data_IF_102679669998
#
_entry.id   IF_102679669998
#
_cell.length_a   1.000
_cell.length_b   1.000
_cell.length_c   1.000
_cell.angle_alpha   90.00
_cell.angle_beta   90.00
_cell.angle_gamma   90.00
#
_symmetry.space_group_name_H-M   'P 1'
#
loop_
_entity.id
_entity.type
_entity.pdbx_description
1 polymer ?
#
# COMPACT_ATOMS: atom_id res chain seq x y z
N UNK A 1 15.20 -7.44 -10.86
CA UNK A 1 15.86 -7.26 -9.77
C UNK A 1 15.43 -6.16 -9.02
N UNK A 2 15.17 -5.97 -7.69
CA UNK A 2 14.92 -4.86 -6.51
C UNK A 2 16.37 -3.93 -6.80
N UNK A 3 17.05 -3.93 -7.12
CA UNK A 3 18.33 -3.49 -7.63
C UNK A 3 18.42 -2.48 -8.93
N UNK A 4 17.54 -2.63 -9.73
CA UNK A 4 16.74 -1.75 -10.65
C UNK A 4 17.13 0.06 -10.27
N UNK A 5 18.55 0.63 -10.95
CA UNK A 5 18.93 1.71 -10.96
C UNK A 5 17.66 2.56 -11.07
N UNK A 6 17.32 3.68 -9.73
CA UNK A 6 16.44 4.69 -10.14
C UNK A 6 16.81 5.75 -10.17
N UNK A 7 16.15 7.16 -11.09
CA UNK A 7 16.62 8.44 -10.12
C UNK A 7 15.44 8.45 -9.41
N UNK A 8 16.43 9.57 -8.20
CA UNK A 8 15.37 9.92 -7.00
C UNK A 8 15.44 11.51 -6.88
N UNK A 9 14.91 12.34 -7.01
CA UNK A 9 14.81 13.46 -6.27
C UNK A 9 14.18 13.48 -4.98
N UNK A 10 14.44 14.44 -4.10
CA UNK A 10 14.30 14.59 -2.39
C UNK A 10 14.18 16.01 -2.25
N UNK A 11 13.05 16.82 -2.07
CA UNK A 11 13.30 17.61 -1.31
C UNK A 11 12.01 17.64 0.12
N UNK A 12 12.37 18.58 1.50
CA UNK A 12 11.61 18.69 2.18
C UNK A 12 12.56 20.01 3.01
N UNK A 13 11.66 20.08 4.27
CA UNK A 13 12.32 21.23 4.93
C UNK A 13 13.08 20.69 6.02
N UNK A 14 14.00 21.68 6.87
CA UNK A 14 14.92 21.66 7.96
C UNK A 14 14.68 19.47 8.74
N UNK A 15 13.53 19.87 9.03
CA UNK A 15 12.80 19.05 10.22
C UNK A 15 13.04 17.03 9.29
N UNK A 16 12.12 17.71 7.97
CA UNK A 16 12.34 16.45 7.11
C UNK A 16 13.92 15.77 6.90
N UNK A 17 14.53 16.57 6.60
CA UNK A 17 16.22 16.08 6.37
C UNK A 17 16.80 15.68 7.70
N UNK A 18 16.15 16.52 8.70
CA UNK A 18 16.61 15.77 10.29
C UNK A 18 16.13 14.54 10.63
N UNK A 19 15.14 14.18 10.24
CA UNK A 19 14.03 12.88 10.34
C UNK A 19 15.22 11.59 9.15
N UNK A 20 15.15 12.01 7.74
CA UNK A 20 15.63 11.27 6.73
C UNK A 20 17.31 11.03 7.15
N UNK A 21 18.06 11.49 8.04
CA UNK A 21 19.39 11.48 7.97
C UNK A 21 19.42 10.51 9.28
N UNK A 22 18.92 10.66 10.53
CA UNK A 22 18.34 10.07 11.89
C UNK A 22 17.84 8.01 11.49
N UNK A 23 17.12 7.86 10.26
CA UNK A 23 16.59 6.78 9.42
C UNK A 23 17.69 6.21 8.59
N UNK A 24 18.24 7.63 7.86
CA UNK A 24 19.31 6.56 6.90
C UNK A 24 20.19 5.99 7.98
N UNK A 25 20.59 6.48 8.99
CA UNK A 25 21.74 6.40 9.48
C UNK A 25 21.82 5.12 11.05
N UNK A 26 20.25 4.79 11.09
CA UNK A 26 19.84 3.35 12.00
C UNK A 26 19.60 2.24 10.74
N UNK A 27 19.53 2.87 9.39
CA UNK A 27 19.41 1.81 8.78
C UNK A 27 20.46 0.61 8.70
N UNK A 28 20.04 -0.95 8.01
CA UNK A 28 20.81 -2.04 8.50
C UNK A 28 21.76 -2.19 7.25
N UNK A 29 21.79 -1.23 6.32
CA UNK A 29 22.11 -1.36 4.90
C UNK A 29 23.42 -0.17 4.92
N UNK A 30 24.30 -0.60 4.77
CA UNK A 30 26.08 0.55 5.22
C UNK A 30 26.15 1.32 3.86
N UNK A 31 25.40 0.78 2.63
CA UNK A 31 25.18 2.57 1.91
C UNK A 31 24.11 3.24 1.73
N UNK A 32 22.96 3.21 2.81
CA UNK A 32 22.03 3.67 3.47
C UNK A 32 22.29 4.25 4.23
N UNK A 33 23.52 3.93 5.38
CA UNK A 33 24.32 4.82 6.57
C UNK A 33 25.17 5.70 5.44
N UNK A 34 25.96 5.45 4.74
CA UNK A 34 27.15 6.05 4.13
C UNK A 34 26.17 7.28 3.44
N UNK A 35 25.22 7.51 2.79
CA UNK A 35 24.36 8.24 2.15
C UNK A 35 23.39 9.16 2.68
N UNK A 36 23.35 8.56 4.29
CA UNK A 36 22.82 9.74 5.73
C UNK A 36 23.95 10.56 6.12
N UNK A 37 24.99 10.02 5.82
CA UNK A 37 26.69 10.73 6.34
C UNK A 37 26.73 11.32 5.42
N UNK A 38 26.81 11.40 4.41
CA UNK A 38 27.64 12.31 2.89
C UNK A 38 26.16 13.72 2.75
N UNK A 39 24.62 13.24 3.19
CA UNK A 39 23.56 13.67 3.37
C UNK A 39 23.81 15.16 4.69
N UNK A 40 24.05 14.23 5.66
CA UNK A 40 24.34 15.17 7.15
C UNK A 40 25.49 16.12 6.24
N UNK A 41 26.50 16.00 5.94
CA UNK A 41 27.83 16.95 5.63
C UNK A 41 27.67 18.17 4.70
N UNK A 42 27.03 17.59 3.78
CA UNK A 42 26.09 18.57 2.91
C UNK A 42 25.49 19.50 3.29
N UNK A 43 24.24 19.01 3.95
CA UNK A 43 22.87 19.88 5.05
C UNK A 43 23.68 21.03 5.71
N UNK A 44 24.84 20.43 6.92
CA UNK A 44 25.39 21.07 7.61
C UNK A 44 26.21 22.29 6.88
N UNK A 45 26.92 22.58 5.99
CA UNK A 45 27.06 23.51 5.26
C UNK A 45 26.13 24.85 5.16
N UNK A 46 24.68 24.22 5.37
CA UNK A 46 23.68 25.47 4.64
C UNK A 46 22.51 25.55 6.01
N UNK A 47 22.52 24.56 6.70
CA UNK A 47 21.27 24.28 7.67
C UNK A 47 22.04 23.83 8.97
N UNK A 48 23.19 23.78 9.72
CA UNK A 48 23.80 23.11 10.14
C UNK A 48 22.43 23.12 11.97
N UNK A 49 21.95 24.31 11.92
CA UNK A 49 21.06 23.90 13.48
C UNK A 49 19.82 22.82 13.52
N UNK A 50 19.46 22.71 12.16
CA UNK A 50 18.19 21.36 11.94
C UNK A 50 18.35 20.27 11.88
N UNK A 51 20.02 20.02 11.57
CA UNK A 51 20.84 18.72 11.41
C UNK A 51 21.39 18.12 12.43
N UNK A 52 21.74 19.01 13.19
CA UNK A 52 22.55 18.52 14.55
C UNK A 52 22.08 17.17 15.35
N UNK A 53 20.88 17.11 15.52
CA UNK A 53 20.67 15.91 16.30
C UNK A 53 20.93 14.56 15.65
N UNK A 54 21.00 15.07 14.31
CA UNK A 54 21.01 13.36 13.19
C UNK A 54 22.48 13.11 13.03
N UNK A 55 23.68 13.78 13.52
CA UNK A 55 25.29 13.60 13.84
C UNK A 55 25.20 12.31 14.47
N UNK A 56 25.82 11.38 13.87
CA UNK A 56 26.28 10.49 14.68
C UNK A 56 26.86 9.96 16.10
N UNK A 57 27.40 11.19 16.32
CA UNK A 57 28.24 11.48 17.70
C UNK A 57 26.95 12.38 18.90
N UNK A 58 26.21 12.55 18.43
CA UNK A 58 25.11 13.42 19.10
C UNK A 58 24.35 12.43 20.11
N UNK A 59 24.44 12.15 21.04
CA UNK A 59 23.59 11.98 22.18
C UNK A 59 22.01 11.49 21.56
N UNK A 60 21.27 12.06 20.93
CA UNK A 60 19.92 11.90 21.04
C UNK A 60 19.58 10.93 19.15
N UNK A 61 21.11 11.08 18.67
CA UNK A 61 21.13 9.91 17.06
C UNK A 61 21.80 8.45 18.00
N UNK A 62 22.35 8.38 19.23
CA UNK A 62 22.98 7.52 20.06
C UNK A 62 21.53 6.63 20.65
N UNK A 63 21.13 7.36 21.33
CA UNK A 63 19.70 6.81 21.76
C UNK A 63 18.85 6.34 20.74
N UNK A 64 18.44 7.06 19.59
CA UNK A 64 17.51 6.41 18.50
C UNK A 64 18.23 5.30 17.58
N UNK A 65 19.54 5.10 17.57
CA UNK A 65 19.92 4.18 16.95
C UNK A 65 20.26 3.17 18.26
N UNK A 66 20.73 3.23 19.42
CA UNK A 66 20.13 1.76 20.36
C UNK A 66 18.97 1.79 20.62
N UNK A 67 17.86 2.56 20.80
CA UNK A 67 16.40 2.33 20.71
C UNK A 67 15.82 1.46 19.48
N UNK A 68 16.26 1.90 18.29
CA UNK A 68 16.20 0.94 17.10
C UNK A 68 16.35 -0.41 17.30
N UNK A 69 17.76 -0.64 17.13
CA UNK A 69 18.37 -1.90 17.26
C UNK A 69 17.61 -2.66 18.25
N UNK A 70 18.00 -2.45 19.73
CA UNK A 70 16.87 -3.33 20.62
C UNK A 70 15.10 -3.88 20.06
N UNK A 71 14.56 -2.94 19.40
CA UNK A 71 13.24 -3.06 19.18
C UNK A 71 13.08 -4.08 18.04
N UNK A 72 14.64 -4.01 16.94
CA UNK A 72 14.37 -5.08 16.09
C UNK A 72 14.70 -6.13 16.27
N UNK A 73 15.54 -6.69 17.43
CA UNK A 73 16.35 -7.47 17.58
C UNK A 73 15.18 -8.15 18.82
N UNK A 74 14.53 -7.76 19.83
CA UNK A 74 13.32 -7.73 20.51
C UNK A 74 12.08 -8.40 19.72
N UNK A 75 11.62 -8.00 18.71
CA UNK A 75 10.68 -8.42 17.66
C UNK A 75 11.26 -9.25 17.34
N UNK A 76 12.49 -9.55 16.67
CA UNK A 76 12.64 -10.66 15.71
C UNK A 76 12.85 -12.42 16.65
N UNK A 77 13.23 -11.80 17.86
CA UNK A 77 13.00 -12.70 18.95
C UNK A 77 11.81 -13.34 19.48
N UNK A 78 10.77 -12.32 19.60
CA UNK A 78 9.78 -12.58 20.15
C UNK A 78 8.89 -13.79 18.55
N UNK A 79 9.29 -13.11 17.84
CA UNK A 79 8.22 -13.36 16.42
C UNK A 79 9.26 -14.96 16.05
N UNK A 80 10.17 -15.10 16.39
CA UNK A 80 10.65 -16.60 16.11
C UNK A 80 10.57 -17.50 17.08
N UNK A 81 9.87 -17.17 18.36
CA UNK A 81 9.54 -17.92 19.26
C UNK A 81 8.12 -18.32 19.60
N UNK A 82 7.30 -17.60 18.77
CA UNK A 82 6.17 -17.47 18.58
C UNK A 82 5.54 -18.32 17.00
N UNK A 83 6.18 -17.78 15.87
CA UNK A 83 5.69 -18.12 14.68
C UNK A 83 6.57 -18.82 13.96
N UNK A 84 7.87 -19.32 14.43
CA UNK A 84 8.72 -19.97 13.27
C UNK A 84 8.34 -21.82 13.21
N UNK A 85 7.46 -22.31 13.91
CA UNK A 85 6.57 -23.71 13.53
C UNK A 85 5.37 -23.88 12.52
N UNK A 86 5.09 -22.14 11.72
CA UNK A 86 4.39 -22.14 11.06
C UNK A 86 4.56 -22.23 9.63
N UNK A 87 3.60 -23.22 9.03
CA UNK A 87 3.85 -23.48 7.65
C UNK A 87 3.36 -21.94 7.24
N UNK A 88 4.20 -21.56 5.86
CA UNK A 88 3.82 -20.51 5.43
C UNK A 88 3.28 -21.14 4.12
N UNK A 89 1.52 -20.02 3.87
CA UNK A 89 0.74 -19.89 2.44
C UNK A 89 1.76 -19.64 1.51
N UNK A 90 1.59 -20.25 0.70
CA UNK A 90 2.29 -19.81 -0.59
C UNK A 90 1.42 -19.44 -1.90
N UNK A 91 1.72 -18.36 -2.92
CA UNK A 91 1.12 -17.92 -3.73
C UNK A 91 0.18 -16.71 -3.41
N UNK A 92 0.11 -15.42 -4.81
CA UNK A 92 -1.18 -14.59 -4.39
C UNK A 92 -2.16 -14.37 -3.67
N UNK A 93 -2.77 -13.46 -2.93
CA UNK A 93 -3.74 -13.74 -2.24
C UNK A 93 -4.18 -12.34 -2.16
N UNK A 94 -5.62 -11.82 -1.70
CA UNK A 94 -6.07 -10.61 -1.08
C UNK A 94 -6.89 -11.50 0.05
N UNK A 95 -6.91 -10.83 0.85
CA UNK A 95 -7.50 -11.47 2.20
C UNK A 95 -8.16 -10.71 3.29
N UNK A 96 -9.75 -9.94 3.14
CA UNK A 96 -10.23 -9.24 4.66
C UNK A 96 -10.20 -10.23 6.08
N UNK A 97 -8.65 -9.41 6.43
CA UNK A 97 -8.51 -10.58 7.78
C UNK A 97 -9.80 -9.54 8.53
N UNK A 98 -10.22 -8.50 8.83
CA UNK A 98 -10.51 -7.78 9.88
C UNK A 98 -11.33 -6.77 9.55
N UNK A 99 -12.92 -6.41 10.26
CA UNK A 99 -13.31 -4.97 9.96
C UNK A 99 -13.74 -4.49 11.23
N UNK A 100 -14.57 -3.78 10.94
CA UNK A 100 -15.39 -3.29 12.06
C UNK A 100 -16.99 -3.32 11.83
N UNK A 101 -17.65 -4.15 12.18
CA UNK A 101 -18.49 -4.99 12.78
C UNK A 101 -19.65 -4.08 12.76
N UNK A 102 -19.81 -3.45 13.89
CA UNK A 102 -20.55 -1.85 14.35
C UNK A 102 -20.12 -0.82 13.11
N UNK A 103 -19.37 -0.70 12.18
CA UNK A 103 -19.04 0.03 11.21
C UNK A 103 -19.72 0.67 10.12
N UNK A 104 -20.98 0.19 9.96
CA UNK A 104 -21.86 0.66 9.52
C UNK A 104 -22.67 1.84 10.20
N UNK A 105 -23.04 1.11 11.31
CA UNK A 105 -23.44 2.25 12.41
C UNK A 105 -22.71 3.22 13.23
N UNK A 106 -21.22 2.90 13.36
CA UNK A 106 -20.48 3.88 13.34
C UNK A 106 -20.50 5.25 11.86
N UNK A 107 -20.51 4.99 11.24
CA UNK A 107 -20.95 5.55 9.36
C UNK A 107 -22.01 6.43 9.83
N UNK A 108 -22.91 5.60 9.77
CA UNK A 108 -24.36 6.52 9.62
C UNK A 108 -24.18 7.65 10.64
N UNK A 109 -24.19 7.41 11.70
CA UNK A 109 -23.80 8.24 13.10
C UNK A 109 -23.18 9.28 12.80
N UNK A 110 -21.43 9.26 12.06
CA UNK A 110 -20.98 10.08 11.96
C UNK A 110 -21.78 11.20 10.48
N UNK A 111 -22.27 10.51 9.85
CA UNK A 111 -22.66 10.96 8.79
C UNK A 111 -24.22 11.93 9.24
N UNK A 112 -24.95 11.41 10.13
CA UNK A 112 -26.51 12.31 10.07
C UNK A 112 -25.63 13.64 10.89
N UNK A 113 -24.65 13.48 12.02
CA UNK A 113 -23.80 14.10 12.98
C UNK A 113 -23.70 15.99 12.62
N UNK A 114 -23.68 16.40 11.27
CA UNK A 114 -23.78 17.57 11.10
C UNK A 114 -25.05 17.98 10.15
N UNK A 115 -25.95 17.15 10.27
CA UNK A 115 -27.18 17.79 10.00
C UNK A 115 -28.17 17.26 11.23
N UNK A 116 -27.85 17.32 12.41
CA UNK A 116 -28.99 17.14 13.49
C UNK A 116 -28.21 17.82 15.09
N UNK A 117 -28.91 18.29 15.89
CA UNK A 117 -28.73 18.94 16.78
C UNK A 117 -28.49 18.14 18.17
N UNK A 118 -28.77 16.92 17.39
CA UNK A 118 -28.41 15.96 18.79
C UNK A 118 -26.74 15.73 19.33
N UNK A 119 -26.54 15.26 20.50
CA UNK A 119 -25.01 15.07 20.66
C UNK A 119 -24.89 13.65 19.77
N UNK A 120 -23.13 13.67 19.80
CA UNK A 120 -22.69 11.90 18.99
C UNK A 120 -23.77 10.96 19.49
N UNK A 121 -23.33 11.13 20.91
CA UNK A 121 -23.88 9.59 22.04
C UNK A 121 -25.07 9.33 21.71
N UNK A 122 -26.54 10.13 21.64
CA UNK A 122 -27.67 10.37 21.26
C UNK A 122 -28.02 9.71 19.78
N UNK A 123 -27.35 10.13 18.74
CA UNK A 123 -27.69 9.87 17.37
C UNK A 123 -27.15 8.40 17.63
N UNK A 124 -26.05 7.95 17.99
CA UNK A 124 -25.50 6.30 18.11
C UNK A 124 -26.50 5.50 18.63
N UNK A 125 -27.78 6.12 19.61
CA UNK A 125 -28.47 5.54 19.90
C UNK A 125 -29.61 4.95 18.93
N UNK A 126 -30.09 5.91 18.19
CA UNK A 126 -31.16 6.27 17.49
C UNK A 126 -30.62 5.19 16.06
N UNK A 127 -29.39 5.31 15.92
CA UNK A 127 -29.34 4.69 14.52
C UNK A 127 -29.06 3.01 14.73
N UNK A 128 -28.84 2.52 16.26
CA UNK A 128 -28.79 1.40 16.96
C UNK A 128 -30.42 0.81 16.79
N UNK A 129 -31.34 1.50 16.72
CA UNK A 129 -32.56 1.39 16.30
C UNK A 129 -33.02 1.09 15.16
N UNK A 130 -32.39 1.67 14.38
CA UNK A 130 -32.38 1.47 12.83
C UNK A 130 -32.66 -0.14 12.22
N UNK A 131 -33.39 -0.64 11.77
CA UNK A 131 -33.41 -1.46 10.64
C UNK A 131 -32.62 -1.29 9.42
N UNK A 132 -32.09 -2.29 9.14
CA UNK A 132 -30.85 -2.73 8.17
C UNK A 132 -31.97 -1.76 6.84
N UNK A 133 -32.62 -1.76 6.25
CA UNK A 133 -33.34 -1.50 5.45
C UNK A 133 -33.33 -0.03 5.07
N UNK A 134 -33.28 0.63 6.18
CA UNK A 134 -32.84 2.49 6.70
C UNK A 134 -31.65 2.64 6.61
N UNK A 135 -30.68 1.75 7.31
CA UNK A 135 -29.24 1.84 7.17
C UNK A 135 -29.03 2.00 5.36
N UNK A 136 -29.50 0.90 4.88
CA UNK A 136 -29.14 0.85 3.21
C UNK A 136 -29.60 1.98 2.58
N UNK A 137 -30.78 2.74 2.64
CA UNK A 137 -31.15 3.89 2.14
C UNK A 137 -30.48 4.75 2.06
N UNK A 138 -30.01 5.13 3.56
CA UNK A 138 -29.02 6.42 3.79
C UNK A 138 -27.73 6.17 2.93
N UNK A 139 -27.01 5.41 2.85
CA UNK A 139 -25.93 4.92 2.26
C UNK A 139 -26.07 4.84 0.48
N UNK A 140 -27.46 4.29 0.25
CA UNK A 140 -27.83 4.66 -1.02
C UNK A 140 -27.93 5.90 -1.75
N UNK A 141 -29.01 6.87 -0.73
CA UNK A 141 -28.78 8.08 -0.66
C UNK A 141 -27.76 8.94 -1.55
N UNK A 142 -26.76 8.72 -0.69
CA UNK A 142 -25.49 9.32 -0.51
C UNK A 142 -24.74 9.29 -2.00
N UNK A 143 -24.16 7.50 -1.63
CA UNK A 143 -23.74 7.27 -3.03
C UNK A 143 -23.93 7.64 -4.38
N UNK A 144 -25.33 7.79 -4.63
CA UNK A 144 -25.88 8.20 -5.67
C UNK A 144 -25.71 9.74 -5.92
N UNK A 145 -25.31 10.53 -5.00
CA UNK A 145 -25.11 11.91 -5.40
C UNK A 145 -23.60 12.06 -5.98
N UNK A 146 -22.89 11.09 -6.10
CA UNK A 146 -21.36 11.27 -6.76
C UNK A 146 -21.81 11.09 -8.12
N UNK A 147 -21.28 12.11 -9.06
CA UNK A 147 -21.59 12.25 -10.68
C UNK A 147 -20.76 11.86 -11.52
N UNK A 148 -19.07 11.46 -10.77
CA UNK A 148 -17.68 11.33 -10.82
C UNK A 148 -16.88 11.47 -10.13
N UNK A 149 -15.85 10.58 -10.36
CA UNK A 149 -14.72 10.29 -9.29
C UNK A 149 -14.20 10.81 -8.37
N UNK A 150 -14.18 12.42 -9.22
CA UNK A 150 -13.11 13.46 -8.25
C UNK A 150 -14.06 13.69 -7.38
N UNK A 151 -15.73 13.98 -7.14
CA UNK A 151 -16.52 14.30 -6.13
C UNK A 151 -15.81 13.43 -4.74
N UNK A 152 -15.55 14.11 -3.67
CA UNK A 152 -14.97 13.62 -2.60
C UNK A 152 -15.98 13.09 -1.91
N UNK A 153 -16.02 11.57 -1.43
CA UNK A 153 -16.88 11.19 -0.22
C UNK A 153 -16.86 11.88 1.02
N UNK A 154 -17.89 11.90 1.79
CA UNK A 154 -18.26 12.49 3.25
C UNK A 154 -16.38 12.17 3.83
N UNK A 155 -16.29 12.59 4.86
CA UNK A 155 -15.67 12.93 5.96
C UNK A 155 -15.87 11.38 6.81
N UNK A 156 -17.09 11.05 7.29
CA UNK A 156 -17.78 9.86 8.05
C UNK A 156 -17.31 8.76 7.46
N UNK A 157 -17.21 8.16 6.25
CA UNK A 157 -16.50 7.30 5.22
C UNK A 157 -15.26 6.99 6.64
N UNK A 158 -14.33 7.89 6.85
CA UNK A 158 -13.36 7.62 7.73
C UNK A 158 -13.46 6.90 9.38
N UNK A 159 -14.99 6.57 9.40
CA UNK A 159 -15.28 5.98 10.72
C UNK A 159 -16.01 4.16 10.70
N UNK A 160 -15.35 4.02 9.62
CA UNK A 160 -15.65 2.47 9.24
C UNK A 160 -14.52 1.90 8.56
N UNK A 161 -13.45 1.06 9.28
CA UNK A 161 -12.24 0.58 9.40
C UNK A 161 -12.24 -0.78 8.76
N UNK A 162 -11.10 -1.35 8.59
CA UNK A 162 -10.83 -2.50 7.98
C UNK A 162 -9.17 -3.22 7.57
N UNK A 163 -9.17 -4.22 7.87
CA UNK A 163 -7.36 -4.78 7.58
C UNK A 163 -7.93 -5.75 6.50
N UNK A 164 -6.81 -5.50 5.40
CA UNK A 164 -6.56 -6.66 4.45
C UNK A 164 -5.08 -6.87 4.26
N UNK A 165 -4.65 -8.17 4.44
CA UNK A 165 -3.69 -9.14 3.98
C UNK A 165 -3.23 -9.14 2.30
N UNK A 166 -2.62 -9.20 1.88
CA UNK A 166 -2.14 -9.21 0.38
C UNK A 166 -0.65 -9.72 0.44
N UNK A 167 -0.88 -10.86 -0.76
CA UNK A 167 0.37 -11.22 -0.99
C UNK A 167 0.00 -11.23 -3.20
N UNK A 168 0.87 -10.07 -3.76
CA UNK A 168 1.16 -10.25 -4.80
C UNK A 168 2.58 -9.88 -5.11
N UNK A 169 2.43 -9.07 -6.24
CA UNK A 169 4.07 -10.07 -7.14
C UNK A 169 4.76 -8.24 -6.28
N UNK A 170 6.31 -8.29 -5.89
CA UNK A 170 6.67 -6.91 -5.68
C UNK A 170 6.40 -5.12 -6.24
N UNK A 171 5.84 -5.25 -7.71
CA UNK A 171 5.60 -4.27 -8.60
C UNK A 171 4.54 -3.58 -8.29
N UNK A 172 2.99 -4.63 -7.80
CA UNK A 172 1.89 -4.49 -7.41
C UNK A 172 1.95 -3.63 -5.91
N UNK A 173 3.01 -4.19 -4.83
CA UNK A 173 3.27 -3.40 -3.79
C UNK A 173 4.03 -2.03 -4.01
N UNK A 174 4.85 -1.90 -4.83
CA UNK A 174 5.47 -0.57 -5.28
C UNK A 174 4.65 0.42 -5.48
N UNK A 175 3.12 0.12 -6.67
CA UNK A 175 2.34 0.59 -6.91
C UNK A 175 1.35 0.89 -5.67
N UNK A 176 1.33 0.27 -5.31
CA UNK A 176 0.28 0.70 -4.06
C UNK A 176 0.46 0.94 -3.01
N UNK A 177 1.90 0.83 -2.52
CA UNK A 177 2.66 1.42 -1.01
C UNK A 177 2.82 3.20 -1.15
N UNK A 178 2.05 3.76 -2.36
CA UNK A 178 2.35 5.47 -2.52
C UNK A 178 0.72 5.96 -1.98
N UNK A 179 0.06 5.01 -1.68
CA UNK A 179 -1.08 5.13 -0.62
C UNK A 179 -1.09 5.74 0.67
N UNK A 180 -1.43 7.12 1.22
CA UNK A 180 -0.92 7.49 2.67
C UNK A 180 -1.69 7.64 3.61
N UNK A 181 -2.79 7.63 3.27
CA UNK A 181 -4.23 7.20 4.39
C UNK A 181 -4.37 6.18 4.77
N UNK A 182 -3.37 5.35 5.12
CA UNK A 182 -3.91 4.03 5.79
C UNK A 182 -2.32 3.66 6.58
N UNK A 183 -2.48 2.77 7.14
CA UNK A 183 -1.52 1.66 7.67
C UNK A 183 -0.62 0.77 6.81
N UNK A 184 0.52 0.33 6.68
CA UNK A 184 0.89 -0.66 6.04
C UNK A 184 2.20 -1.01 6.55
N UNK A 185 2.63 -2.42 6.76
CA UNK A 185 3.81 -2.68 6.79
C UNK A 185 4.11 -3.80 6.20
N UNK A 186 5.69 -4.39 5.71
CA UNK A 186 5.47 -5.89 4.70
C UNK A 186 6.79 -6.28 5.25
N UNK A 187 6.26 -7.73 5.12
CA UNK A 187 7.13 -8.67 5.12
C UNK A 187 8.96 -8.45 4.54
N UNK A 188 10.13 -8.81 5.08
CA UNK A 188 11.37 -8.55 3.82
C UNK A 188 10.76 -9.24 2.68
N UNK A 189 11.51 -8.72 1.93
CA UNK A 189 11.75 -9.00 0.09
C UNK A 189 11.96 -10.81 -0.01
N UNK A 190 11.59 -11.49 -0.40
CA UNK A 190 12.69 -12.68 -0.13
C UNK A 190 11.73 -13.50 -1.40
N UNK A 191 12.01 -14.68 -1.86
CA UNK A 191 11.72 -15.75 -2.94
C UNK A 191 10.60 -16.97 -2.44
N UNK A 192 10.65 -17.01 -1.33
CA UNK A 192 9.69 -17.83 -0.85
C UNK A 192 7.87 -18.63 -1.10
N UNK A 193 7.41 -16.93 -1.54
CA UNK A 193 6.40 -17.07 -1.52
C UNK A 193 5.78 -17.23 -3.10
N UNK A 194 6.71 -17.49 -4.15
CA UNK A 194 6.62 -17.78 -5.28
C UNK A 194 6.93 -16.36 -6.05
N UNK A 195 6.27 -16.54 -7.18
CA UNK A 195 6.48 -15.48 -8.30
C UNK A 195 5.27 -15.27 -9.15
N UNK A 196 4.58 -14.05 -9.80
CA UNK A 196 3.59 -13.78 -11.30
C UNK A 196 4.43 -14.63 -12.38
N UNK A 197 3.27 -15.21 -12.95
CA UNK A 197 3.80 -15.44 -14.25
C UNK A 197 2.69 -14.69 -15.27
N UNK A 198 3.27 -13.41 -16.42
CA UNK A 198 2.68 -12.74 -17.15
C UNK A 198 1.87 -13.61 -17.74
N UNK A 199 0.27 -13.18 -18.07
CA UNK A 199 -0.74 -14.74 -19.17
C UNK A 199 0.33 -14.32 -20.08
N UNK A 200 0.80 -13.21 -20.78
CA UNK A 200 1.21 -12.75 -22.27
C UNK A 200 2.24 -14.08 -22.36
N UNK A 201 3.55 -14.47 -21.71
CA UNK A 201 3.91 -15.73 -21.85
C UNK A 201 3.82 -16.63 -21.20
N UNK A 202 2.51 -17.03 -20.29
CA UNK A 202 2.04 -18.46 -19.78
C UNK A 202 1.66 -19.07 -21.24
N UNK A 203 2.54 -20.54 -21.40
CA UNK A 203 2.13 -21.18 -22.38
C UNK A 203 3.24 -21.47 -23.66
N UNK A 204 4.27 -20.47 -23.46
CA UNK A 204 4.69 -19.94 -24.55
C UNK A 204 6.58 -20.78 -23.87
N UNK A 205 7.12 -20.73 -25.37
CA UNK A 205 8.14 -20.72 -25.36
C UNK A 205 9.79 -20.10 -24.41
N UNK A 206 8.97 -19.09 -24.13
CA UNK A 206 9.92 -18.06 -22.96
C UNK A 206 9.17 -17.93 -21.59
N UNK A 207 8.56 -18.53 -21.08
CA UNK A 207 8.04 -19.06 -20.20
C UNK A 207 9.33 -20.24 -19.69
N UNK A 208 9.94 -20.50 -20.09
CA UNK A 208 10.71 -21.52 -19.95
C UNK A 208 11.89 -20.52 -19.18
N UNK A 209 12.28 -20.05 -19.94
CA UNK A 209 13.75 -18.78 -19.64
C UNK A 209 13.09 -18.25 -18.44
N UNK A 210 11.83 -17.41 -18.83
CA UNK A 210 11.71 -16.93 -17.14
C UNK A 210 11.61 -17.45 -16.08
N UNK A 211 11.03 -18.78 -15.99
CA UNK A 211 10.90 -19.41 -14.63
C UNK A 211 12.16 -19.87 -14.50
N UNK A 212 13.56 -20.13 -15.61
CA UNK A 212 14.82 -20.29 -15.19
C UNK A 212 15.54 -19.16 -14.60
N UNK A 213 15.19 -18.19 -15.10
CA UNK A 213 15.99 -16.77 -14.45
C UNK A 213 15.32 -16.43 -12.87
N UNK A 214 14.00 -16.60 -12.82
CA UNK A 214 13.62 -17.00 -11.38
C UNK A 214 13.69 -17.70 -10.38
N UNK A 215 14.45 -18.92 -10.74
CA UNK A 215 14.96 -20.04 -10.00
C UNK A 215 16.57 -19.83 -9.60
N UNK A 216 17.08 -18.99 -10.73
CA UNK A 216 18.81 -18.90 -10.59
C UNK A 216 18.62 -17.99 -9.76
N UNK A 217 17.97 -16.61 -9.57
CA UNK A 217 17.50 -15.75 -8.39
C UNK A 217 17.28 -15.95 -7.10
N UNK A 218 16.34 -17.16 -7.17
CA UNK A 218 16.35 -17.55 -5.70
C UNK A 218 17.30 -18.24 -5.06
N UNK A 219 17.85 -18.96 -6.07
CA UNK A 219 19.40 -20.01 -5.38
C UNK A 219 20.63 -18.69 -5.25
N UNK A 220 20.86 -17.70 -5.91
CA UNK A 220 21.29 -17.03 -5.34
C UNK A 220 21.14 -15.88 -4.51
N UNK A 221 19.84 -15.71 -4.54
CA UNK A 221 19.43 -15.04 -2.88
C UNK A 221 19.44 -15.78 -1.17
N UNK A 222 19.15 -17.49 -1.82
CA UNK A 222 19.51 -18.22 -0.57
C UNK A 222 20.86 -18.64 -0.28
N UNK A 223 21.70 -18.13 -1.11
CA UNK A 223 23.38 -18.03 -0.94
C UNK A 223 23.28 -16.69 0.00
N UNK A 224 23.23 -15.63 -0.52
CA UNK A 224 23.43 -14.41 0.04
C UNK A 224 23.07 -14.02 1.36
N UNK A 225 21.49 -14.98 1.38
CA UNK A 225 20.97 -14.31 2.56
C UNK A 225 21.47 -15.29 3.97
N UNK A 226 22.62 -16.05 4.05
CA UNK A 226 22.76 -17.33 4.95
C UNK A 226 23.76 -15.67 5.57
N UNK A 227 24.20 -15.28 5.13
CA UNK A 227 25.39 -13.84 5.96
C UNK A 227 24.55 -12.24 5.92
N UNK A 228 24.04 -11.64 4.59
CA UNK A 228 23.07 -10.45 4.28
C UNK A 228 21.80 -10.55 4.00
N UNK A 229 21.69 -11.04 5.19
CA UNK A 229 19.77 -11.10 4.27
C UNK A 229 19.35 -9.84 4.11
N UNK A 230 19.61 -8.84 4.42
CA UNK A 230 18.88 -7.71 3.84
C UNK A 230 19.24 -7.04 2.60
N UNK A 231 20.27 -7.07 2.63
CA UNK A 231 21.55 -7.24 1.04
C UNK A 231 20.79 -8.22 -0.19
N UNK A 232 20.54 -9.21 0.35
CA UNK A 232 19.88 -10.26 -0.38
C UNK A 232 18.39 -9.81 -1.76
N UNK A 233 18.03 -8.79 -0.58
CA UNK A 233 16.56 -8.56 -1.63
C UNK A 233 16.81 -7.68 -2.49
N UNK A 234 18.19 -7.36 -2.97
CA UNK A 234 18.83 -6.56 -4.11
C UNK A 234 18.54 -7.69 -5.36
N UNK A 235 18.98 -8.91 -5.15
CA UNK A 235 18.37 -10.20 -6.31
C UNK A 235 17.16 -10.29 -6.57
N UNK A 236 16.22 -10.20 -5.78
CA UNK A 236 14.96 -10.72 -5.92
C UNK A 236 14.27 -9.37 -7.08
N UNK A 237 14.03 -10.59 -8.11
CA UNK A 237 12.93 -9.65 -9.20
C UNK A 237 11.77 -9.22 -8.76
N UNK A 238 11.27 -8.28 -9.14
CA UNK A 238 9.79 -7.62 -9.08
C UNK A 238 8.72 -8.59 -9.32
N UNK A 239 9.00 -10.09 -10.02
CA UNK A 239 7.87 -10.77 -10.51
C UNK A 239 7.23 -11.46 -9.37
N UNK A 240 8.79 -11.68 -7.94
CA UNK A 240 8.31 -12.24 -6.80
C UNK A 240 6.98 -11.56 -5.89
N UNK A 241 6.45 -12.53 -5.15
CA UNK A 241 5.32 -11.67 -4.58
C UNK A 241 5.52 -12.09 -2.86
N UNK A 242 5.46 -9.97 -2.38
CA UNK A 242 5.65 -9.77 -0.92
C UNK A 242 4.41 -10.07 -0.31
N UNK A 243 4.81 -10.26 0.83
CA UNK A 243 3.04 -10.15 1.93
C UNK A 243 3.19 -9.19 2.74
N UNK A 244 2.16 -7.98 2.51
CA UNK A 244 2.13 -6.69 3.63
C UNK A 244 0.81 -6.74 3.80
N UNK A 245 -0.11 -5.90 4.96
CA UNK A 245 -1.00 -5.77 4.84
C UNK A 245 -1.34 -4.11 5.22
N UNK A 246 -2.69 -4.09 4.52
CA UNK A 246 -3.45 -2.76 4.57
C UNK A 246 -4.49 -2.26 5.40
N UNK A 247 -4.25 -1.97 6.72
CA UNK A 247 -5.28 -1.11 7.54
C UNK A 247 -5.78 0.28 7.45
N UNK A 248 -6.65 0.24 7.12
CA UNK A 248 -7.69 1.53 6.04
C UNK A 248 -9.36 1.59 6.62
N UNK A 249 -9.38 2.92 6.50
CA UNK A 249 -10.78 3.20 6.21
C UNK A 249 -11.37 3.10 5.09
N UNK A 250 -13.04 3.50 5.30
CA UNK A 250 -13.71 3.01 3.93
C UNK A 250 -13.58 4.05 3.02
N UNK A 251 -13.10 5.43 3.40
CA UNK A 251 -12.94 6.82 2.48
C UNK A 251 -11.70 6.26 1.86
N UNK A 252 -10.22 5.79 2.52
CA UNK A 252 -9.27 5.74 1.81
C UNK A 252 -9.27 4.28 0.75
N UNK A 253 -10.42 2.96 1.11
CA UNK A 253 -10.49 1.98 0.53
C UNK A 253 -10.91 2.27 -1.03
N UNK A 254 -12.20 3.22 -1.03
CA UNK A 254 -12.54 3.64 -1.79
C UNK A 254 -12.16 4.60 -2.79
N UNK A 255 -11.40 5.63 -2.41
CA UNK A 255 -10.21 6.45 -2.79
C UNK A 255 -9.26 5.56 -3.85
N UNK A 256 -8.77 4.50 -3.47
CA UNK A 256 -7.67 3.30 -3.46
C UNK A 256 -7.98 2.68 -4.82
N UNK A 257 -9.04 2.31 -4.68
CA UNK A 257 -9.78 0.52 -5.31
C UNK A 257 -10.42 1.88 -6.56
N UNK A 258 -10.74 2.89 -6.50
CA UNK A 258 -11.34 3.42 -7.61
C UNK A 258 -10.29 3.92 -8.59
N UNK A 259 -9.26 4.72 -8.19
CA UNK A 259 -8.17 5.02 -8.73
C UNK A 259 -7.39 3.42 -9.13
N UNK A 260 -7.09 2.41 -8.88
CA UNK A 260 -6.26 1.44 -9.06
C UNK A 260 -7.15 0.52 -9.76
N UNK A 261 -8.34 0.10 -9.91
CA UNK A 261 -9.14 -0.58 -10.78
C UNK A 261 -9.39 -0.31 -12.26
N UNK A 262 -9.14 1.46 -12.67
CA UNK A 262 -9.08 1.96 -13.69
C UNK A 262 -8.32 1.16 -14.63
N UNK A 263 -9.17 1.14 -16.35
CA UNK A 263 -8.41 0.49 -17.15
C UNK A 263 -6.87 0.69 -17.38
N UNK A 264 -6.50 1.62 -17.19
CA UNK A 264 -4.91 2.39 -17.51
C UNK A 264 -4.13 1.88 -16.30
N UNK A 265 -4.07 1.17 -15.73
CA UNK A 265 -3.48 0.34 -14.59
C UNK A 265 -3.07 -0.65 -14.88
N UNK A 266 -2.06 -0.96 -14.23
CA UNK A 266 -1.15 -2.75 -14.93
C UNK A 266 -2.04 -3.50 -13.85
N UNK A 267 -2.89 -4.90 -15.21
CA UNK A 267 -3.66 -5.76 -14.78
C UNK A 267 -3.76 -6.30 -13.25
N UNK A 268 -2.45 -6.60 -13.02
CA UNK A 268 -2.08 -7.31 -10.99
C UNK A 268 -2.60 -6.21 -10.04
N UNK A 269 -2.44 -4.95 -9.79
CA UNK A 269 -3.06 -4.01 -8.67
C UNK A 269 -4.42 -4.28 -8.91
N UNK A 270 -4.75 -3.86 -10.28
CA UNK A 270 -6.38 -3.96 -10.42
C UNK A 270 -7.15 -5.02 -9.69
N UNK A 271 -6.81 -6.20 -10.19
CA UNK A 271 -7.13 -7.40 -9.55
C UNK A 271 -7.24 -7.45 -7.89
N UNK A 272 -6.08 -7.08 -7.40
CA UNK A 272 -5.93 -6.55 -5.77
C UNK A 272 -7.17 -5.43 -5.53
N UNK A 273 -7.34 -4.13 -6.18
CA UNK A 273 -8.12 -3.12 -5.91
C UNK A 273 -9.64 -3.98 -6.05
N UNK A 274 -10.09 -4.59 -6.76
CA UNK A 274 -11.12 -5.71 -7.26
C UNK A 274 -11.50 -6.14 -6.08
N UNK A 275 -10.53 -7.10 -5.75
CA UNK A 275 -10.58 -8.36 -4.83
C UNK A 275 -11.03 -7.61 -3.66
N UNK A 276 -10.46 -6.47 -3.09
CA UNK A 276 -10.68 -6.35 -1.65
C UNK A 276 -11.76 -5.46 -1.85
N UNK A 277 -12.92 -4.67 -2.31
CA UNK A 277 -13.91 -4.03 -3.10
C UNK A 277 -14.82 -5.53 -2.96
N UNK A 278 -14.40 -6.46 -3.73
CA UNK A 278 -15.35 -7.98 -3.77
C UNK A 278 -15.62 -8.45 -2.17
N UNK A 279 -14.76 -8.36 -1.46
CA UNK A 279 -14.27 -9.09 -0.01
C UNK A 279 -15.69 -8.31 0.93
N UNK A 280 -15.03 -6.58 1.16
CA UNK A 280 -16.30 -6.04 1.67
C UNK A 280 -17.59 -6.12 1.65
N UNK A 281 -17.52 -6.30 0.23
CA UNK A 281 -18.84 -6.43 0.08
C UNK A 281 -19.41 -7.56 0.32
N UNK A 282 -18.58 -8.95 0.38
CA UNK A 282 -19.39 -9.71 0.24
C UNK A 282 -20.32 -9.67 2.12
N UNK A 283 -19.35 -8.92 3.08
CA UNK A 283 -19.23 -8.83 4.46
C UNK A 283 -20.06 -7.70 4.60
N UNK A 284 -20.17 -6.97 3.97
CA UNK A 284 -21.22 -5.39 4.46
C UNK A 284 -21.75 -5.68 2.89
N UNK A 285 -23.21 -5.71 2.44
CA UNK A 285 -23.83 -5.57 0.79
C UNK A 285 -24.30 -3.86 0.90
N UNK A 286 -24.52 -2.89 1.96
CA UNK A 286 -25.01 -1.61 1.86
C UNK A 286 -24.29 -0.75 1.45
N UNK A 287 -22.78 -1.24 1.56
CA UNK A 287 -21.56 -0.11 1.01
C UNK A 287 -21.21 0.10 -0.21
N UNK A 288 -21.93 -0.78 -1.17
CA UNK A 288 -22.03 -1.01 -3.03
C UNK A 288 -22.07 -0.18 -3.62
N UNK A 289 -23.44 0.99 -3.20
CA UNK A 289 -23.61 2.50 -3.80
C UNK A 289 -22.57 3.11 -3.57
N UNK A 290 -21.43 3.37 -2.80
CA UNK A 290 -20.25 4.08 -2.34
C UNK A 290 -18.92 3.06 -3.78
N UNK A 291 -19.09 2.31 -4.05
CA UNK A 291 -17.82 1.95 -4.78
C UNK A 291 -18.77 1.89 -6.49
N UNK A 292 -19.17 2.95 -6.91
CA UNK A 292 -19.37 3.24 -8.53
C UNK A 292 -18.51 3.17 -9.37
N UNK A 293 -17.64 4.01 -8.82
CA UNK A 293 -16.82 4.25 -10.08
C UNK A 293 -15.69 3.24 -9.84
N UNK A 294 -15.50 1.92 -9.20
CA UNK A 294 -14.78 0.78 -9.33
C UNK A 294 -15.24 -0.03 -10.34
N UNK A 295 -14.02 -0.02 -11.58
CA UNK A 295 -14.01 -0.55 -12.79
C UNK A 295 -13.69 -2.55 -12.56
N UNK A 296 -14.96 -2.77 -12.67
CA UNK A 296 -14.53 -4.57 -12.43
C UNK A 296 -14.70 -5.44 -13.32
N UNK A 297 -14.34 -4.53 -15.05
CA UNK A 297 -14.58 -5.24 -16.40
C UNK A 297 -12.58 -5.13 -16.80
N UNK A 298 -12.73 -6.79 -17.05
CA UNK A 298 -11.00 -6.73 -17.87
C UNK A 298 -10.57 -6.34 -18.99
N UNK A 299 -9.53 -5.96 -19.01
CA UNK A 299 -9.16 -5.08 -20.18
C UNK A 299 -7.46 -6.07 -20.86
N UNK A 300 -7.53 -6.18 -21.52
CA UNK A 300 -6.44 -6.73 -22.28
C UNK A 300 -5.31 -5.85 -22.61
N UNK A 301 -5.49 -4.23 -22.77
CA UNK A 301 -4.55 -3.04 -23.34
C UNK A 301 -5.69 -1.71 -22.95
N UNK A 302 -5.65 -2.02 -21.71
CA UNK A 302 -6.33 -1.33 -21.06
C UNK A 302 -5.64 0.66 -21.00
N UNK A 303 -4.74 0.83 -21.71
CA UNK A 303 -4.34 2.09 -21.95
C UNK A 303 -4.39 2.25 -24.08
N UNK A 304 -4.68 1.60 -24.71
CA UNK A 304 -5.63 1.70 -25.63
C UNK A 304 -5.93 2.72 -26.11
N UNK A 305 -7.14 2.55 -25.53
CA UNK A 305 -8.69 3.44 -25.80
C UNK A 305 -8.14 4.95 -25.54
N UNK A 306 -7.27 5.11 -24.39
CA UNK A 306 -6.60 6.50 -24.31
C UNK A 306 -6.07 7.13 -24.90
N UNK A 307 -4.88 5.94 -25.66
CA UNK A 307 -4.17 6.36 -27.26
C UNK A 307 -4.21 6.87 -27.99
N UNK A 308 -5.68 6.25 -28.60
CA UNK A 308 -6.58 6.68 -29.60
C UNK A 308 -7.32 8.08 -29.61
N UNK A 309 -7.72 7.98 -28.19
CA UNK A 309 -8.60 9.25 -27.95
C UNK A 309 -7.56 10.73 -27.70
N UNK A 310 -6.05 10.34 -27.00
CA UNK A 310 -4.84 11.31 -27.05
C UNK A 310 -4.64 12.25 -28.89
N UNK A 311 -4.27 11.03 -29.96
CA UNK A 311 -4.04 10.78 -31.07
C UNK A 311 -5.78 11.40 -31.75
N UNK A 312 -6.38 11.37 -31.33
CA UNK A 312 -7.82 12.05 -32.29
C UNK A 312 -7.88 13.19 -31.73
N UNK A 313 -7.59 13.94 -30.30
CA UNK A 313 -7.34 15.44 -29.86
C UNK A 313 -6.46 15.96 -30.54
N UNK A 314 -5.28 15.39 -30.68
CA UNK A 314 -4.19 16.00 -32.13
C UNK A 314 -4.54 16.17 -33.08
N UNK A 315 -5.03 15.38 -33.56
CA UNK A 315 -5.38 15.31 -34.83
C UNK A 315 -6.16 16.61 -34.90
N UNK A 316 -7.17 16.74 -34.13
CA UNK A 316 -8.42 17.72 -34.49
C UNK A 316 -7.35 19.12 -33.85
N UNK A 317 -6.42 19.20 -33.29
CA UNK A 317 -6.18 20.37 -32.78
C UNK A 317 -4.59 20.59 -34.63
N UNK A 318 -4.42 20.04 -35.17
CA UNK A 318 -3.79 20.18 -36.57
C UNK A 318 -4.85 20.47 -37.54
N UNK A 319 -5.68 20.47 -37.18
CA UNK A 319 -6.69 20.74 -38.52
C UNK A 319 -7.64 21.97 -38.27
N UNK A 320 -7.03 23.19 -36.89
CA UNK A 320 -7.69 24.19 -36.66
C UNK A 320 -6.58 24.96 -36.68
#
# INVERSE_FOLDING_TARGET
>A
PASTMTNMGVFGNGRFYETLIQKLNCHPLVEMQEMGKKSHVELSKVIPSFVRRAEGSHRYQKTFNDYKEKIEETVKKISNQYLSSKEQEKGASVKLIDYDKDGLDHLITALLFSGSKLSFSEIKKVVKEMNEEEKERIIESIGNLRQNRRHKSPRALEHFEMTFEIVADFGVFRDLQRHRMLTQERQILNCDLGYYIPQEIAGTEIEHDYREAMEEAKKTFDLIAKEFPEEAQYVVPIGYHVRWYFHLNLRALQWMCELRSQPQGHPTYRLVAQEMVKQILKECKPLEPLFKFVDFDGYVLGRLSQEIRNEEKQKVKVLV
#
